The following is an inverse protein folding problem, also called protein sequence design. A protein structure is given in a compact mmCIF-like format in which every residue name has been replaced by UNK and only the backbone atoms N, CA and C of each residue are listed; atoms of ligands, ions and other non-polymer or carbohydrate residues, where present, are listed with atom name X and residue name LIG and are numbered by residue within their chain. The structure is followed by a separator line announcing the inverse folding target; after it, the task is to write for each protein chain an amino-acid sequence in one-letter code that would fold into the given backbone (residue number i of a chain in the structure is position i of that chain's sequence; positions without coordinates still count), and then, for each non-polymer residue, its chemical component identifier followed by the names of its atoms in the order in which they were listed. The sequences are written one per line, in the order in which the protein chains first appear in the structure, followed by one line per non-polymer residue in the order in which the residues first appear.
data_IF_070534216596
#
_entry.id   IF_070534216596
#
_cell.length_a   1.000
_cell.length_b   1.000
_cell.length_c   1.000
_cell.angle_alpha   90.00
_cell.angle_beta   90.00
_cell.angle_gamma   90.00
#
_symmetry.space_group_name_H-M   'P 1'
#
loop_
_entity.id
_entity.type
_entity.pdbx_description
1 polymer ?
#
# COMPACT_ATOMS: atom_id res chain seq x y z
N UNK A 1 -27.31 -17.00 6.63
CA UNK A 1 -26.60 -15.93 6.13
C UNK A 1 -26.81 -14.54 7.31
N UNK A 2 -25.65 -13.96 7.88
CA UNK A 2 -25.65 -13.82 9.13
C UNK A 2 -26.34 -11.84 9.50
N UNK A 3 -26.58 -11.35 8.56
CA UNK A 3 -27.32 -9.92 8.16
C UNK A 3 -25.73 -9.26 8.43
N UNK A 4 -24.71 -10.04 9.25
CA UNK A 4 -23.58 -9.04 9.70
C UNK A 4 -22.65 -9.39 8.90
N UNK A 5 -21.66 -8.48 8.63
CA UNK A 5 -20.67 -8.56 7.51
C UNK A 5 -19.45 -8.67 8.13
N UNK A 6 -19.00 -8.55 9.49
CA UNK A 6 -18.03 -8.72 10.25
C UNK A 6 -18.12 -10.17 10.69
N UNK A 7 -19.22 -10.60 10.89
CA UNK A 7 -19.56 -12.48 11.31
C UNK A 7 -19.38 -13.04 10.28
N UNK A 8 -19.82 -12.77 8.85
CA UNK A 8 -19.22 -13.56 7.60
C UNK A 8 -17.72 -13.67 7.70
N UNK A 9 -16.79 -12.40 7.76
CA UNK A 9 -15.75 -12.67 7.94
C UNK A 9 -15.34 -13.56 8.84
N UNK A 10 -15.61 -13.60 9.80
CA UNK A 10 -15.33 -14.74 11.21
C UNK A 10 -15.69 -15.98 10.73
N UNK A 11 -16.60 -16.24 10.38
CA UNK A 11 -17.12 -17.37 9.60
C UNK A 11 -16.05 -18.07 8.39
N UNK A 12 -16.08 -17.15 7.49
CA UNK A 12 -14.65 -17.49 6.63
C UNK A 12 -13.40 -18.27 6.87
N UNK A 13 -13.02 -17.10 7.92
CA UNK A 13 -11.59 -17.42 8.39
C UNK A 13 -11.80 -18.93 9.24
N UNK A 14 -13.00 -19.24 10.12
CA UNK A 14 -13.14 -20.29 10.30
C UNK A 14 -12.81 -21.81 9.62
N UNK A 15 -13.50 -21.59 7.93
CA UNK A 15 -13.83 -21.97 7.29
C UNK A 15 -12.40 -22.22 6.50
N UNK A 16 -11.88 -21.18 6.30
CA UNK A 16 -10.25 -20.99 5.28
C UNK A 16 -9.03 -21.57 6.12
N UNK A 17 -9.53 -22.18 7.68
CA UNK A 17 -8.64 -22.05 8.84
C UNK A 17 -7.33 -21.18 8.94
N UNK A 18 -7.16 -20.05 8.21
CA UNK A 18 -6.97 -19.16 7.97
C UNK A 18 -5.31 -18.55 9.29
N UNK A 19 -4.61 -18.68 9.38
CA UNK A 19 -3.74 -17.99 10.37
C UNK A 19 -3.46 -16.21 10.39
N UNK A 20 -3.83 -16.45 11.52
CA UNK A 20 -4.07 -14.68 11.48
C UNK A 20 -5.31 -13.86 11.63
N UNK A 21 -6.06 -12.96 11.76
CA UNK A 21 -6.96 -12.28 11.93
C UNK A 21 -7.07 -10.96 10.48
N UNK A 22 -8.25 -11.07 9.99
CA UNK A 22 -8.99 -10.42 8.99
C UNK A 22 -9.62 -9.24 9.64
N UNK A 23 -9.36 -7.94 9.78
CA UNK A 23 -10.27 -6.86 9.61
C UNK A 23 -11.00 -6.04 8.61
N UNK A 24 -12.28 -5.85 8.87
CA UNK A 24 -12.27 -4.88 7.69
C UNK A 24 -11.89 -3.23 7.97
N UNK A 25 -11.57 -2.73 7.31
CA UNK A 25 -11.22 -0.74 7.71
C UNK A 25 -12.46 -0.46 8.03
N UNK A 26 -13.56 -0.83 7.77
CA UNK A 26 -14.63 0.23 7.89
C UNK A 26 -16.18 -1.00 7.85
N UNK A 27 -16.74 -0.82 8.72
CA UNK A 27 -18.53 -1.43 7.81
C UNK A 27 -19.74 -0.29 7.36
N UNK A 28 -19.16 0.82 7.00
CA UNK A 28 -19.88 1.79 6.60
C UNK A 28 -19.64 1.48 4.98
N UNK A 29 -20.70 1.79 4.44
CA UNK A 29 -21.02 1.26 2.70
C UNK A 29 -20.91 2.07 2.34
N UNK A 30 -19.43 2.58 1.73
CA UNK A 30 -19.53 3.52 0.90
C UNK A 30 -18.41 3.06 0.14
N UNK A 31 -18.25 3.97 -1.12
CA UNK A 31 -17.85 4.15 -2.37
C UNK A 31 -16.37 4.89 -2.34
N UNK A 32 -15.22 4.07 -2.99
CA UNK A 32 -14.22 5.30 -3.46
C UNK A 32 -14.53 6.13 -4.34
N UNK A 33 -14.11 7.75 -4.38
CA UNK A 33 -14.72 8.76 -5.12
C UNK A 33 -13.15 9.21 -5.46
N UNK A 34 -13.13 9.24 -6.95
CA UNK A 34 -11.50 9.72 -7.36
C UNK A 34 -11.78 11.01 -8.39
N UNK A 35 -11.21 12.10 -7.76
CA UNK A 35 -11.14 13.88 -8.75
C UNK A 35 -9.91 13.18 -9.37
N UNK A 36 -10.10 13.51 -10.84
CA UNK A 36 -9.12 13.86 -11.49
C UNK A 36 -8.54 15.15 -12.00
N UNK A 37 -7.61 15.49 -12.31
CA UNK A 37 -6.86 16.64 -12.49
C UNK A 37 -7.57 17.58 -13.42
N UNK A 38 -8.45 16.95 -14.54
CA UNK A 38 -9.42 17.94 -15.22
C UNK A 38 -10.77 18.19 -14.63
N UNK A 39 -10.91 18.32 -12.87
CA UNK A 39 -12.04 18.22 -11.93
C UNK A 39 -13.12 17.35 -12.51
N UNK A 40 -13.21 15.82 -13.08
CA UNK A 40 -14.08 14.98 -13.07
C UNK A 40 -13.88 13.94 -11.65
N UNK A 41 -14.93 13.63 -11.46
CA UNK A 41 -15.19 12.57 -10.52
C UNK A 41 -15.44 11.19 -11.07
N UNK A 42 -14.56 10.49 -10.68
CA UNK A 42 -15.20 8.84 -10.74
C UNK A 42 -15.67 8.43 -9.41
N UNK A 43 -16.95 7.96 -9.31
CA UNK A 43 -17.50 7.20 -8.09
C UNK A 43 -18.05 5.55 -7.96
N UNK A 44 -16.89 4.81 -7.20
CA UNK A 44 -16.99 3.27 -7.23
C UNK A 44 -15.73 2.52 -7.66
N UNK A 45 -15.07 1.81 -7.23
CA UNK A 45 -14.00 1.02 -7.46
C UNK A 45 -13.97 0.68 -9.02
N UNK A 46 -15.36 0.15 -9.57
CA UNK A 46 -15.51 -0.83 -10.72
C UNK A 46 -15.14 0.25 -11.59
N UNK A 47 -15.36 1.30 -12.07
CA UNK A 47 -15.80 2.35 -12.60
C UNK A 47 -14.26 3.37 -12.67
N UNK A 48 -13.28 2.73 -12.34
CA UNK A 48 -12.06 2.99 -12.27
C UNK A 48 -11.34 2.51 -13.30
N UNK A 49 -11.64 1.15 -13.96
CA UNK A 49 -11.58 0.40 -14.56
C UNK A 49 -12.36 0.70 -15.82
N UNK A 50 -13.23 1.41 -16.47
CA UNK A 50 -13.89 1.54 -17.69
C UNK A 50 -13.33 1.81 -18.67
N UNK A 51 -12.98 0.85 -19.72
CA UNK A 51 -12.55 1.06 -20.97
C UNK A 51 -12.54 2.26 -21.46
N UNK A 52 -13.39 3.11 -21.57
CA UNK A 52 -13.90 4.11 -21.90
C UNK A 52 -13.46 5.09 -20.90
N UNK A 53 -12.53 5.09 -19.70
CA UNK A 53 -11.87 6.21 -19.04
C UNK A 53 -10.82 6.56 -20.10
N UNK A 54 -10.57 8.29 -19.74
CA UNK A 54 -9.50 9.32 -20.15
C UNK A 54 -8.92 8.76 -19.14
N UNK A 55 -7.69 7.68 -19.59
CA UNK A 55 -6.48 7.79 -18.69
C UNK A 55 -5.31 8.67 -18.76
N UNK A 56 -5.32 9.77 -20.16
CA UNK A 56 -4.77 10.89 -19.93
C UNK A 56 -4.31 11.63 -18.68
N UNK A 57 -5.52 11.60 -17.46
CA UNK A 57 -5.85 12.44 -16.83
C UNK A 57 -5.36 11.60 -15.63
N UNK A 58 -4.40 12.34 -14.70
CA UNK A 58 -3.83 11.55 -13.34
C UNK A 58 -4.93 11.95 -12.33
N UNK A 59 -5.26 11.13 -11.51
CA UNK A 59 -5.91 11.66 -10.39
C UNK A 59 -5.29 12.75 -9.19
N UNK A 60 -5.87 13.62 -9.14
CA UNK A 60 -5.36 14.64 -8.36
C UNK A 60 -6.19 14.19 -6.50
N UNK A 61 -7.12 13.60 -6.17
CA UNK A 61 -7.68 13.21 -5.37
C UNK A 61 -8.31 12.51 -4.68
N UNK A 62 -8.45 11.84 -3.22
CA UNK A 62 -9.38 10.34 -3.09
C UNK A 62 -10.51 10.89 -2.51
N UNK A 63 -11.64 10.14 -1.98
CA UNK A 63 -12.79 10.20 -1.05
C UNK A 63 -12.94 9.31 -0.88
N UNK A 64 -13.90 9.27 0.16
CA UNK A 64 -15.13 8.48 0.52
C UNK A 64 -16.61 8.62 0.64
N UNK A 65 -17.60 8.67 -0.16
CA UNK A 65 -18.70 9.04 0.22
C UNK A 65 -19.57 7.48 0.45
N UNK A 66 -20.23 7.67 1.02
CA UNK A 66 -20.11 8.64 2.20
C UNK A 66 -18.86 8.40 3.34
N UNK A 67 -18.47 9.49 4.19
CA UNK A 67 -17.30 9.30 4.81
C UNK A 67 -17.74 8.12 5.55
N UNK A 68 -16.16 7.05 5.26
CA UNK A 68 -16.16 5.80 6.64
C UNK A 68 -15.37 5.82 7.65
N UNK A 69 -16.43 5.37 8.68
CA UNK A 69 -15.40 5.40 10.20
C UNK A 69 -14.75 4.31 10.31
N UNK A 70 -13.77 4.34 10.84
CA UNK A 70 -12.98 2.95 10.93
C UNK A 70 -13.56 2.20 11.95
N UNK A 71 -13.31 0.38 11.75
CA UNK A 71 -14.23 -0.07 12.29
C UNK A 71 -13.25 -0.24 13.88
N UNK A 72 -14.07 -0.84 15.21
CA UNK A 72 -13.40 -0.41 16.20
C UNK A 72 -12.34 -1.75 16.59
N UNK A 73 -12.84 -2.58 16.12
CA UNK A 73 -11.36 -3.76 15.99
C UNK A 73 -10.33 -3.72 15.19
N UNK A 74 -10.62 -2.86 14.70
CA UNK A 74 -9.40 -2.78 13.54
C UNK A 74 -8.45 -1.41 14.07
N UNK A 75 -9.41 -0.81 15.14
CA UNK A 75 -8.80 0.52 16.17
C UNK A 75 -7.74 -0.46 16.75
N UNK A 76 -8.28 -1.10 17.55
CA UNK A 76 -7.98 -1.71 18.82
C UNK A 76 -6.57 -2.76 18.34
N UNK A 77 -6.25 -3.25 16.71
CA UNK A 77 -5.18 -3.90 16.72
C UNK A 77 -4.18 -2.89 15.99
N UNK A 78 -4.87 -1.83 15.56
CA UNK A 78 -3.63 -1.15 14.68
C UNK A 78 -2.72 -0.28 16.16
N UNK A 79 -3.82 0.21 17.35
CA UNK A 79 -3.03 0.91 18.60
C UNK A 79 -1.88 0.08 19.19
N UNK A 80 -2.24 -1.71 18.92
CA UNK A 80 -1.35 -2.55 19.93
C UNK A 80 -0.31 -3.01 18.82
N UNK A 81 -0.42 -2.56 17.24
CA UNK A 81 0.75 -3.54 16.38
C UNK A 81 1.78 -2.46 17.17
N UNK A 82 3.15 -3.56 16.77
CA UNK A 82 4.39 -3.13 17.17
C UNK A 82 4.88 -2.84 15.90
N UNK A 83 4.67 -3.21 14.57
CA UNK A 83 4.80 -2.72 13.00
C UNK A 83 3.78 -2.78 12.39
N UNK A 84 3.77 -1.64 11.48
CA UNK A 84 2.26 -1.41 10.80
C UNK A 84 2.58 -1.45 9.22
N UNK A 85 2.63 -2.79 8.14
CA UNK A 85 3.33 -2.65 7.21
C UNK A 85 1.84 -1.82 5.78
N UNK A 86 2.15 -0.94 5.31
CA UNK A 86 1.33 -0.23 4.40
C UNK A 86 1.41 -0.69 2.83
N UNK A 87 1.02 -1.60 2.02
CA UNK A 87 1.17 -2.32 0.64
C UNK A 87 1.87 -3.09 1.01
N UNK A 88 2.33 -3.72 -0.71
CA UNK A 88 2.47 -3.47 -1.69
C UNK A 88 0.71 -3.32 -2.06
N UNK A 89 0.17 -2.39 -3.20
CA UNK A 89 -1.28 -2.39 -3.43
C UNK A 89 -1.47 -1.08 -4.90
N UNK A 90 -2.50 -1.59 -5.38
CA UNK A 90 -3.29 -0.28 -5.99
C UNK A 90 -3.35 0.85 -5.29
N UNK A 91 -2.24 2.17 -5.25
CA UNK A 91 -2.11 3.43 -4.45
C UNK A 91 -3.76 4.17 -4.24
N UNK A 92 -3.84 4.40 -4.85
CA UNK A 92 -5.37 5.19 -4.94
C UNK A 92 -6.97 4.51 -5.11
N UNK A 93 -7.10 3.31 -4.90
CA UNK A 93 -7.70 2.09 -5.05
C UNK A 93 -7.61 0.78 -4.34
N UNK A 94 -6.88 1.04 -3.56
CA UNK A 94 -6.53 -0.53 -2.10
C UNK A 94 -5.92 0.41 -1.33
N UNK A 95 -4.81 1.39 -1.16
CA UNK A 95 -3.88 1.62 -0.02
C UNK A 95 -4.61 3.10 0.46
N UNK A 96 -4.64 4.40 -0.51
CA UNK A 96 -5.35 5.29 0.06
C UNK A 96 -6.57 5.36 1.11
N UNK A 97 -7.48 4.45 0.03
CA UNK A 97 -8.99 4.68 0.39
C UNK A 97 -9.06 3.58 2.00
N UNK A 98 -7.71 3.22 2.65
CA UNK A 98 -7.43 2.38 3.39
C UNK A 98 -7.24 3.65 4.56
N UNK A 99 -6.62 4.72 4.27
CA UNK A 99 -5.90 5.47 5.22
C UNK A 99 -6.75 6.47 5.30
N UNK A 100 -7.30 6.79 4.72
CA UNK A 100 -8.86 8.24 4.66
C UNK A 100 -9.67 8.08 5.51
N UNK A 101 -10.25 6.87 6.00
CA UNK A 101 -11.19 6.24 7.01
C UNK A 101 -11.28 7.30 8.17
N UNK A 102 -12.18 7.69 8.25
CA UNK A 102 -12.11 8.99 9.55
C UNK A 102 -11.99 8.02 11.35
N UNK A 103 -10.70 8.29 12.01
CA UNK A 103 -10.28 7.61 12.90
C UNK A 103 -9.30 6.89 12.66
N UNK A 104 -8.56 7.09 11.27
CA UNK A 104 -7.31 6.32 11.05
C UNK A 104 -6.37 6.66 11.68
N UNK A 105 -5.78 8.04 11.42
CA UNK A 105 -4.80 8.79 11.61
C UNK A 105 -4.32 8.95 13.43
N UNK A 106 -5.80 8.65 14.02
CA UNK A 106 -5.48 8.90 15.54
C UNK A 106 -5.16 7.46 15.56
N UNK A 107 -5.26 6.36 15.23
CA UNK A 107 -5.49 5.17 15.55
C UNK A 107 -3.68 4.64 15.39
N UNK A 108 -3.31 5.64 14.31
CA UNK A 108 -2.19 4.85 13.79
C UNK A 108 -0.98 6.31 14.63
N UNK A 109 -1.08 7.31 15.20
CA UNK A 109 -0.87 8.24 15.39
C UNK A 109 -0.45 7.20 17.22
N UNK A 110 -1.39 6.78 17.70
CA UNK A 110 -1.69 6.13 19.17
C UNK A 110 -0.70 5.20 18.62
N UNK A 111 -0.32 4.33 18.08
CA UNK A 111 0.27 3.53 17.79
C UNK A 111 1.84 3.68 17.58
N UNK A 112 2.02 5.21 16.71
CA UNK A 112 3.44 5.60 16.38
C UNK A 112 3.71 6.09 18.77
N UNK A 113 3.05 6.52 19.25
CA UNK A 113 2.85 6.91 20.68
C UNK A 113 3.92 5.47 21.45
N UNK A 114 3.11 4.67 20.82
CA UNK A 114 3.17 3.10 21.86
C UNK A 114 4.61 2.98 21.26
N UNK A 115 5.60 3.54 20.34
CA UNK A 115 6.55 2.81 19.80
C UNK A 115 6.04 2.19 18.75
N UNK A 116 5.27 1.89 17.76
CA UNK A 116 5.14 1.45 16.46
C UNK A 116 6.39 2.35 15.67
N UNK A 117 6.32 1.20 14.71
CA UNK A 117 7.07 1.86 13.44
C UNK A 117 6.37 1.39 12.69
N UNK A 118 6.05 2.63 11.36
CA UNK A 118 5.30 2.21 10.04
C UNK A 118 6.00 2.23 8.70
N UNK A 119 5.89 0.84 8.02
CA UNK A 119 6.51 0.46 6.94
C UNK A 119 5.72 0.45 5.59
N UNK A 120 6.56 1.21 4.68
CA UNK A 120 5.84 1.32 3.33
C UNK A 120 6.49 0.60 2.09
N UNK A 121 5.77 -0.22 1.53
CA UNK A 121 6.40 -1.20 0.46
C UNK A 121 5.94 -0.53 -0.56
N UNK A 122 6.55 -0.26 -1.63
CA UNK A 122 6.23 0.53 -2.88
C UNK A 122 5.94 -0.77 -3.82
N UNK A 123 5.26 0.03 -4.68
CA UNK A 123 5.01 -0.95 -6.10
C UNK A 123 6.16 -1.52 -6.96
N UNK A 124 5.95 -2.19 -7.28
CA UNK A 124 7.18 -2.50 -8.77
C UNK A 124 7.13 -1.97 -9.73
N UNK A 125 6.14 -1.92 -10.57
CA UNK A 125 5.46 -1.30 -11.60
C UNK A 125 4.81 -0.05 -11.10
N UNK A 126 5.09 1.02 -12.12
CA UNK A 126 3.51 1.79 -12.19
C UNK A 126 2.47 1.60 -13.01
N UNK A 127 2.13 2.32 -13.01
CA UNK A 127 -0.26 1.79 -13.57
C UNK A 127 -0.70 3.37 -14.14
N UNK A 128 -1.05 2.91 -15.61
CA UNK A 128 -1.52 3.73 -16.57
C UNK A 128 -3.08 4.06 -16.26
N UNK A 129 -2.70 5.47 -16.12
CA UNK A 129 -4.11 6.22 -15.40
C UNK A 129 -4.46 6.23 -13.70
N UNK A 130 -3.14 5.71 -13.14
CA UNK A 130 -3.26 5.37 -11.62
C UNK A 130 -1.75 6.38 -11.33
N UNK A 131 -1.06 5.64 -11.39
CA UNK A 131 0.76 6.14 -11.11
C UNK A 131 1.73 6.33 -12.27
N UNK A 132 0.52 6.68 -13.50
CA UNK A 132 1.41 7.08 -13.82
C UNK A 132 3.17 7.51 -13.92
N UNK A 133 4.11 7.46 -14.49
CA UNK A 133 5.25 8.19 -14.01
C UNK A 133 5.66 8.56 -13.08
N UNK A 134 4.94 7.58 -11.89
CA UNK A 134 5.50 7.50 -10.24
C UNK A 134 6.87 7.08 -9.92
N UNK A 135 7.34 7.49 -9.56
CA UNK A 135 8.86 7.08 -8.63
C UNK A 135 8.32 6.65 -7.09
N UNK A 136 9.58 6.29 -6.49
CA UNK A 136 9.09 5.54 -5.06
C UNK A 136 8.88 6.61 -4.13
N UNK A 137 9.58 8.04 -4.42
CA UNK A 137 9.24 8.81 -3.58
C UNK A 137 8.03 9.69 -4.16
N UNK A 138 7.44 9.62 -5.22
CA UNK A 138 5.75 10.36 -5.68
C UNK A 138 5.09 8.89 -4.51
N UNK A 139 4.94 8.13 -4.66
CA UNK A 139 4.39 6.73 -3.78
C UNK A 139 4.23 7.49 -2.15
N UNK A 140 5.55 7.63 -2.22
CA UNK A 140 5.65 8.20 -0.46
C UNK A 140 5.09 9.34 0.03
N UNK A 141 5.23 10.54 -0.86
CA UNK A 141 4.38 11.45 -0.72
C UNK A 141 2.90 11.66 -0.83
N UNK A 142 2.24 10.52 -1.45
CA UNK A 142 0.72 10.43 -1.68
C UNK A 142 0.37 9.55 -0.23
N UNK A 143 1.18 8.87 -0.04
CA UNK A 143 0.55 8.19 1.43
C UNK A 143 0.71 9.30 2.82
N UNK A 144 2.19 9.65 2.40
CA UNK A 144 2.21 10.56 3.61
C UNK A 144 1.13 12.07 4.34
N UNK A 145 0.79 12.55 2.75
CA UNK A 145 -0.36 12.97 2.47
C UNK A 145 -1.73 12.86 3.40
N UNK A 146 -2.14 11.42 3.00
CA UNK A 146 -2.97 10.57 3.64
C UNK A 146 -2.48 10.24 5.34
N UNK A 147 -1.67 10.08 5.76
CA UNK A 147 -1.43 9.99 6.91
C UNK A 147 -1.51 11.14 7.72
N UNK A 148 -1.47 12.61 7.05
CA UNK A 148 -1.59 13.82 8.01
C UNK A 148 -0.74 13.93 8.56
N UNK A 149 0.91 13.57 8.83
CA UNK A 149 1.68 14.19 9.67
C UNK A 149 2.02 12.52 10.58
N UNK A 150 1.43 11.73 10.58
CA UNK A 150 2.23 10.42 10.89
C UNK A 150 3.36 10.07 10.40
N UNK A 151 4.38 9.61 10.32
CA UNK A 151 5.37 9.05 10.21
C UNK A 151 6.00 7.47 9.40
N UNK A 152 6.28 7.75 8.72
CA UNK A 152 6.92 6.88 8.15
C UNK A 152 8.00 6.35 8.26
N UNK A 153 8.82 5.09 9.24
CA UNK A 153 9.98 4.93 9.56
C UNK A 153 10.74 4.10 8.83
N UNK A 154 10.11 3.34 7.97
CA UNK A 154 10.61 2.65 6.53
C UNK A 154 10.26 2.47 5.34
N UNK A 155 10.66 2.60 3.94
CA UNK A 155 10.48 2.39 2.58
C UNK A 155 11.12 1.05 2.26
N UNK A 156 10.42 -0.23 1.64
CA UNK A 156 10.64 -0.99 0.90
C UNK A 156 10.41 -0.59 -0.36
N UNK A 157 11.10 -0.93 -1.67
CA UNK A 157 10.99 -0.62 -2.90
C UNK A 157 12.32 -1.55 -3.31
N UNK A 158 11.54 -2.11 -4.51
CA UNK A 158 12.04 -2.97 -5.93
C UNK A 158 13.21 -1.92 -6.44
N UNK A 159 14.55 -2.81 -6.06
CA UNK A 159 16.03 -2.57 -7.07
C UNK A 159 16.48 -3.60 -7.91
N UNK A 160 15.78 -4.80 -7.87
CA UNK A 160 16.04 -5.71 -8.87
C UNK A 160 15.62 -5.43 -10.49
N UNK A 161 15.87 -6.22 -11.26
CA UNK A 161 15.81 -5.76 -12.48
C UNK A 161 14.81 -6.76 -13.42
N UNK A 162 14.62 -6.06 -14.20
CA UNK A 162 13.77 -6.48 -14.79
C UNK A 162 14.19 -7.56 -16.02
N UNK A 163 13.66 -8.50 -16.94
CA UNK A 163 14.04 -8.73 -18.19
C UNK A 163 13.56 -8.16 -19.23
N UNK A 164 13.98 -7.84 -20.18
CA UNK A 164 13.93 -7.02 -22.04
C UNK A 164 12.24 -7.01 -22.14
N UNK A 165 12.03 -8.54 -22.19
CA UNK A 165 10.67 -9.02 -22.59
C UNK A 165 9.75 -8.34 -21.73
N UNK A 166 9.65 -8.14 -20.24
CA UNK A 166 9.15 -7.82 -19.14
C UNK A 166 8.84 -6.02 -19.44
N UNK A 167 9.91 -5.61 -19.75
CA UNK A 167 9.54 -4.07 -19.88
C UNK A 167 8.96 -3.84 -21.59
N UNK A 168 9.19 -4.60 -22.20
CA UNK A 168 7.87 -4.59 -23.21
C UNK A 168 7.09 -4.73 -23.50
N UNK A 169 6.85 -5.30 -22.61
CA UNK A 169 5.24 -5.82 -21.91
C UNK A 169 4.88 -5.13 -21.61
N UNK A 170 5.08 -4.64 -20.08
CA UNK A 170 4.32 -3.34 -19.22
C UNK A 170 4.57 -2.11 -20.06
N UNK A 171 5.43 -1.48 -20.89
CA UNK A 171 5.44 -0.67 -22.23
C UNK A 171 4.38 -0.77 -23.08
N UNK A 172 3.98 -1.71 -23.40
CA UNK A 172 2.65 -1.98 -24.21
C UNK A 172 1.45 -1.32 -23.35
N UNK A 173 0.75 -1.66 -21.63
CA UNK A 173 0.00 -0.93 -21.22
C UNK A 173 0.32 0.38 -20.58
N UNK A 174 1.70 0.78 -21.13
CA UNK A 174 1.91 2.82 -20.52
C UNK A 174 2.40 2.33 -19.36
N UNK A 175 2.88 1.40 -18.63
CA UNK A 175 3.28 1.01 -17.28
C UNK A 175 4.85 1.03 -17.54
N UNK A 176 5.85 1.24 -16.24
CA UNK A 176 7.06 0.96 -16.32
C UNK A 176 7.81 0.91 -15.15
N UNK A 177 8.90 0.26 -14.53
CA UNK A 177 9.32 0.46 -13.46
C UNK A 177 9.18 1.10 -12.46
N UNK A 178 8.79 1.05 -11.51
CA UNK A 178 8.93 2.39 -10.00
C UNK A 178 10.45 2.78 -10.14
N UNK A 179 10.54 3.71 -10.54
CA UNK A 179 12.24 4.10 -10.10
C UNK A 179 12.58 4.41 -8.49
N UNK A 180 13.13 3.99 -7.93
CA UNK A 180 14.34 3.72 -6.38
C UNK A 180 14.74 5.18 -6.41
N UNK A 181 14.03 6.15 -5.93
CA UNK A 181 15.06 7.37 -6.17
C UNK A 181 14.89 8.17 -4.62
N UNK A 182 14.51 7.39 -3.56
CA UNK A 182 14.96 7.70 -1.96
C UNK A 182 16.43 7.25 -1.66
N UNK A 183 16.77 7.81 -0.63
CA UNK A 183 18.35 7.93 0.24
C UNK A 183 17.76 7.34 1.60
N UNK A 184 18.62 6.57 2.09
CA UNK A 184 18.68 6.82 3.74
C UNK A 184 18.77 7.86 4.66
N UNK A 185 17.57 7.89 5.39
CA UNK A 185 18.33 9.19 6.30
C UNK A 185 18.04 9.13 7.31
N UNK A 186 18.05 10.11 8.76
CA UNK A 186 17.91 9.98 9.77
C UNK A 186 16.36 9.38 10.35
N UNK A 187 15.70 9.97 9.80
CA UNK A 187 13.87 9.82 10.13
C UNK A 187 13.28 9.19 9.16
N UNK A 188 13.66 8.00 8.29
CA UNK A 188 13.40 7.18 7.01
C UNK A 188 14.50 6.12 6.82
N UNK A 189 14.28 4.94 7.09
CA UNK A 189 14.72 3.81 6.94
C UNK A 189 14.72 3.99 5.42
N UNK A 190 15.65 3.33 4.23
CA UNK A 190 15.34 3.23 3.01
C UNK A 190 15.94 1.20 2.52
N UNK A 191 15.03 0.71 2.04
CA UNK A 191 15.47 -0.77 1.75
C UNK A 191 15.16 -1.11 0.61
N UNK A 192 16.63 -0.98 -0.38
CA UNK A 192 16.11 -1.25 -1.86
C UNK A 192 16.54 -2.88 -2.12
N UNK A 193 15.78 -3.91 -2.73
CA UNK A 193 16.18 -5.19 -2.99
C UNK A 193 15.74 -5.84 -4.19
N UNK A 194 15.99 -6.87 -4.36
CA UNK A 194 15.17 -7.54 -5.32
C UNK A 194 14.00 -8.55 -4.86
N UNK A 195 12.52 -7.83 -5.25
CA UNK A 195 11.37 -8.06 -4.61
C UNK A 195 10.62 -8.44 -5.43
N UNK A 196 11.73 -8.90 -6.80
CA UNK A 196 10.30 -9.79 -8.12
C UNK A 196 10.88 -11.00 -8.10
N UNK A 197 9.58 -11.83 -8.51
CA UNK A 197 9.82 -13.00 -8.70
C UNK A 197 10.13 -13.21 -10.44
N UNK A 198 11.13 -14.35 -10.25
CA UNK A 198 12.03 -14.71 -11.02
C UNK A 198 11.08 -15.68 -12.30
N UNK A 199 9.88 -16.01 -11.70
CA UNK A 199 9.10 -16.55 -12.34
C UNK A 199 8.29 -15.71 -14.09
N UNK A 200 8.95 -16.17 -14.69
CA UNK A 200 7.68 -15.92 -16.20
C UNK A 200 6.17 -16.83 -15.81
N UNK A 201 5.49 -15.94 -14.94
CA UNK A 201 4.22 -16.71 -15.61
C UNK A 201 3.04 -16.35 -16.82
N UNK A 202 3.74 -17.10 -18.21
CA UNK A 202 2.98 -16.82 -19.20
C UNK A 202 1.43 -17.58 -18.67
N UNK A 203 0.38 -16.03 -18.79
CA UNK A 203 -0.87 -16.54 -18.74
C UNK A 203 -1.09 -16.32 -20.03
N UNK A 204 -1.60 -17.94 -20.68
CA UNK A 204 -2.49 -17.40 -22.03
C UNK A 204 -1.89 -16.39 -22.87
N UNK A 205 -0.20 -16.64 -23.17
CA UNK A 205 -0.06 -16.10 -24.30
C UNK A 205 0.79 -14.05 -23.85
N UNK A 206 -0.21 -13.93 -22.70
CA UNK A 206 0.04 -12.45 -21.91
C UNK A 206 1.63 -12.36 -21.28
N UNK A 207 2.17 -11.06 -21.47
CA UNK A 207 3.17 -11.60 -20.64
C UNK A 207 3.37 -11.19 -19.00
N UNK A 208 4.34 -11.83 -18.81
CA UNK A 208 4.67 -11.75 -17.35
C UNK A 208 4.49 -10.43 -15.97
N UNK A 209 3.13 -10.80 -15.70
CA UNK A 209 2.91 -9.49 -14.44
C UNK A 209 4.48 -9.92 -13.31
N UNK A 210 5.04 -8.85 -13.14
CA UNK A 210 5.91 -8.25 -12.67
C UNK A 210 5.26 -8.15 -11.21
N UNK A 211 5.21 -9.88 -9.76
CA UNK A 211 4.88 -9.61 -8.71
C UNK A 211 6.25 -9.53 -7.84
N UNK A 212 5.68 -8.76 -6.58
CA UNK A 212 6.60 -9.46 -5.46
C UNK A 212 6.66 -10.54 -5.41
N UNK A 213 7.85 -11.34 -5.05
CA UNK A 213 8.09 -12.83 -4.67
C UNK A 213 8.13 -12.03 -2.96
N UNK A 214 6.63 -12.99 -2.35
CA UNK A 214 6.48 -12.99 -1.31
C UNK A 214 7.66 -13.90 -0.01
N UNK A 215 8.80 -14.18 -0.33
CA UNK A 215 9.84 -15.08 0.19
C UNK A 215 10.96 -13.48 0.56
N UNK A 216 11.09 -13.10 -0.81
CA UNK A 216 11.69 -11.93 -0.66
C UNK A 216 11.02 -10.60 -0.51
N UNK A 217 10.10 -10.58 -0.31
CA UNK A 217 9.22 -9.60 0.33
C UNK A 217 9.36 -9.72 2.08
N UNK A 218 9.19 -10.68 2.47
CA UNK A 218 9.53 -11.08 4.01
C UNK A 218 10.79 -11.39 4.05
N UNK A 219 11.91 -11.13 3.71
CA UNK A 219 12.94 -11.03 4.05
C UNK A 219 13.61 -9.47 4.09
N UNK A 220 12.66 -8.61 3.16
CA UNK A 220 13.05 -7.14 3.42
C UNK A 220 12.25 -6.68 4.19
N UNK A 221 10.91 -6.85 4.91
CA UNK A 221 10.22 -6.78 5.85
C UNK A 221 11.46 -7.06 7.21
N UNK A 222 11.37 -8.41 7.39
CA UNK A 222 12.26 -8.76 8.83
C UNK A 222 14.03 -8.11 8.58
N UNK A 223 14.32 -7.68 7.70
CA UNK A 223 15.62 -6.86 7.83
C UNK A 223 14.75 -5.28 8.02
N UNK A 224 13.83 -4.39 7.51
CA UNK A 224 13.87 -3.39 7.91
C UNK A 224 13.55 -3.35 9.84
N UNK A 225 12.58 -4.79 10.05
CA UNK A 225 12.24 -4.28 11.31
C UNK A 225 13.69 -4.88 12.39
N UNK A 226 14.50 -5.38 12.03
CA UNK A 226 15.74 -5.39 12.76
C UNK A 226 16.91 -4.40 12.51
N UNK A 227 16.93 -3.38 10.99
CA UNK A 227 17.58 -2.01 11.08
C UNK A 227 16.94 -1.41 12.31
N UNK A 228 15.36 -1.08 12.23
CA UNK A 228 14.49 -0.13 12.78
C UNK A 228 15.18 0.18 14.51
N UNK A 229 14.77 -1.93 14.68
CA UNK A 229 15.25 -1.85 15.85
C UNK A 229 16.34 -1.71 16.91
N UNK A 230 17.36 -1.59 15.74
CA UNK A 230 18.92 -1.45 16.23
C UNK A 230 19.15 0.30 15.87
N UNK A 231 18.50 1.70 15.53
CA UNK A 231 18.33 2.45 15.58
C UNK A 231 18.09 2.68 16.82
N UNK A 232 16.94 2.47 17.28
CA UNK A 232 16.17 3.35 18.47
C UNK A 232 17.02 2.41 19.96
N UNK A 233 18.03 1.55 19.62
CA UNK A 233 19.02 0.89 20.99
C UNK A 233 20.03 2.18 20.69
N UNK A 234 20.39 2.65 19.30
CA UNK A 234 21.49 3.65 19.30
C UNK A 234 21.09 4.84 19.71
N UNK A 235 19.75 5.50 19.80
CA UNK A 235 19.38 6.36 20.21
C UNK A 235 19.34 6.58 21.67
N UNK A 236 18.77 5.31 22.09
CA UNK A 236 18.80 5.74 23.53
C UNK A 236 19.68 5.61 24.24
N UNK A 237 21.32 4.62 23.69
CA UNK A 237 22.41 4.75 24.27
C UNK A 237 23.31 6.31 23.90
N UNK A 238 22.52 7.69 23.17
CA UNK A 238 22.93 8.73 22.94
C UNK A 238 22.46 9.52 23.40
N UNK A 239 21.16 9.33 24.42
CA UNK A 239 21.15 10.31 24.96
C UNK A 239 21.67 10.17 26.98
#
# INVERSE_FOLDING_TARGET
MTGDEYAAIEAMERTLRIKGKVYPVTLTNSNIVVRLADGKEIRGEGNLYDEHRDLSQPIAAIALDPPAQLFEKTREVLESADYIIIGPGGLHHSILPNLIVDGMQEALRSAKENGARIILVTNTMTKHGDTTGFSANDMLRRVQEALEGVGIDAVIANTGAFSPDRLAAYALENAAPVTMDLEDSHSLLVIGDDLVTDESFLKHGKPCFARHDPVKLSRAVRRAIDRLSMRDVLSDNAM
#
